data_IF_973808732577
#
_entry.id   IF_973808732577
#
_cell.length_a   1.000
_cell.length_b   1.000
_cell.length_c   1.000
_cell.angle_alpha   90.00
_cell.angle_beta   90.00
_cell.angle_gamma   90.00
#
_symmetry.space_group_name_H-M   'P 1'
#
loop_
_entity.id
_entity.type
_entity.pdbx_description
1 polymer ?
#
# COMPACT_ATOMS: atom_id res chain seq x y z
N UNK A 1 -16.19 -6.37 -27.41
CA UNK A 1 -15.87 -6.26 -25.98
C UNK A 1 -15.47 -4.69 -25.72
N UNK A 2 -15.88 -4.59 -24.55
CA UNK A 2 -14.30 -3.82 -23.51
C UNK A 2 -13.58 -4.12 -23.53
N UNK A 3 -12.05 -3.20 -23.28
CA UNK A 3 -10.89 -3.49 -23.21
C UNK A 3 -10.26 -4.46 -22.27
N UNK A 4 -10.97 -3.82 -20.98
CA UNK A 4 -11.29 -4.07 -19.63
C UNK A 4 -11.13 -5.81 -19.76
N UNK A 5 -12.39 -6.07 -20.33
CA UNK A 5 -12.71 -7.27 -20.29
C UNK A 5 -12.48 -8.35 -21.20
N UNK A 6 -12.08 -7.65 -22.12
CA UNK A 6 -11.09 -8.53 -22.98
C UNK A 6 -9.50 -9.22 -22.42
N UNK A 7 -9.15 -7.94 -21.91
CA UNK A 7 -7.76 -8.23 -20.89
C UNK A 7 -8.05 -10.41 -19.95
N UNK A 8 -9.13 -9.77 -19.41
CA UNK A 8 -9.46 -10.81 -18.06
C UNK A 8 -9.44 -11.98 -19.26
N UNK A 9 -10.76 -11.69 -20.38
CA UNK A 9 -11.61 -12.98 -21.33
C UNK A 9 -10.35 -13.37 -21.56
N UNK A 10 -9.01 -13.34 -22.14
CA UNK A 10 -8.22 -13.76 -22.55
C UNK A 10 -6.62 -14.49 -21.83
N UNK A 11 -6.98 -13.97 -20.41
CA UNK A 11 -6.11 -14.33 -19.01
C UNK A 11 -5.12 -13.61 -19.31
N UNK A 12 -4.94 -12.80 -19.65
CA UNK A 12 -4.00 -11.43 -19.82
C UNK A 12 -3.86 -10.57 -18.75
N UNK A 13 -5.14 -10.48 -17.47
CA UNK A 13 -5.30 -9.84 -16.33
C UNK A 13 -5.66 -10.57 -15.71
N UNK A 14 -5.41 -10.65 -14.24
CA UNK A 14 -6.43 -11.51 -13.50
C UNK A 14 -7.69 -10.90 -13.00
N UNK A 15 -8.33 -9.63 -13.18
CA UNK A 15 -8.84 -8.94 -12.77
C UNK A 15 -9.49 -7.91 -13.55
N UNK A 16 -10.60 -7.22 -13.52
CA UNK A 16 -10.56 -6.05 -14.56
C UNK A 16 -9.90 -4.94 -13.73
N UNK A 17 -9.59 -4.87 -12.42
CA UNK A 17 -9.25 -3.43 -11.99
C UNK A 17 -7.79 -3.72 -12.64
N UNK A 18 -7.09 -5.38 -12.51
CA UNK A 18 -5.48 -5.14 -12.82
C UNK A 18 -5.79 -5.02 -14.62
N UNK A 19 -6.57 -5.15 -15.35
CA UNK A 19 -6.86 -5.03 -17.04
C UNK A 19 -7.01 -3.27 -16.76
N UNK A 20 -7.52 -2.52 -16.02
CA UNK A 20 -7.76 -1.52 -15.91
C UNK A 20 -6.38 -0.65 -15.45
N UNK A 21 -5.35 -0.95 -14.79
CA UNK A 21 -4.06 -0.71 -14.47
C UNK A 21 -2.99 -0.62 -15.77
N UNK A 22 -3.00 -2.12 -16.30
CA UNK A 22 -2.54 -1.87 -17.69
C UNK A 22 -2.88 -0.84 -18.80
N UNK A 23 -4.05 -0.70 -18.52
CA UNK A 23 -4.53 0.11 -19.78
C UNK A 23 -4.07 1.52 -19.42
N UNK A 24 -4.65 1.99 -18.54
CA UNK A 24 -3.70 3.29 -17.76
C UNK A 24 -2.45 3.65 -17.81
N UNK A 25 -1.99 2.83 -17.50
CA UNK A 25 -0.47 2.95 -17.81
C UNK A 25 0.54 2.72 -18.95
N UNK A 26 -0.57 2.30 -20.44
CA UNK A 26 -0.05 2.28 -21.53
C UNK A 26 0.74 1.06 -21.60
N UNK A 27 0.27 0.19 -21.12
CA UNK A 27 1.07 -1.20 -20.95
C UNK A 27 0.32 -2.39 -21.69
N UNK A 28 -0.59 -1.79 -22.85
CA UNK A 28 -1.87 -2.60 -23.47
C UNK A 28 -1.80 -1.87 -24.88
N UNK A 29 -1.12 -2.85 -25.87
CA UNK A 29 -1.50 -2.36 -27.37
C UNK A 29 -2.66 -3.33 -28.30
N UNK A 30 -3.43 -3.13 -29.02
CA UNK A 30 -4.07 -3.85 -29.87
C UNK A 30 -4.10 -3.52 -31.32
N UNK A 31 -3.74 -4.62 -32.41
CA UNK A 31 -3.93 -4.64 -33.96
C UNK A 31 -5.37 -3.65 -33.88
N UNK A 32 -5.11 -2.74 -34.59
CA UNK A 32 -6.53 -1.98 -34.64
C UNK A 32 -6.05 -1.55 -36.44
N UNK A 33 -7.63 -1.10 -37.70
CA UNK A 33 -7.26 -1.25 -38.46
C UNK A 33 -5.85 -0.31 -39.34
N UNK A 34 -5.31 0.37 -38.48
CA UNK A 34 -4.34 1.31 -38.85
C UNK A 34 -3.02 0.84 -38.36
N UNK A 35 -2.83 -0.59 -37.96
CA UNK A 35 -1.62 -0.96 -37.02
C UNK A 35 -1.88 -0.87 -35.26
N UNK A 36 -0.86 -0.81 -34.42
CA UNK A 36 -0.68 -1.51 -33.42
C UNK A 36 -1.08 0.12 -32.70
N UNK A 37 -2.13 -0.04 -31.76
CA UNK A 37 -3.02 1.63 -31.02
C UNK A 37 -2.88 1.20 -29.69
N UNK A 38 -3.08 2.05 -28.65
CA UNK A 38 -3.33 1.95 -27.31
C UNK A 38 -4.56 1.86 -27.22
N UNK A 39 -5.74 0.70 -26.38
CA UNK A 39 -7.03 1.57 -26.04
C UNK A 39 -6.47 2.65 -25.33
N UNK A 40 -7.37 3.77 -25.78
CA UNK A 40 -8.03 5.18 -25.18
C UNK A 40 -8.28 4.84 -23.96
N UNK A 41 -9.22 4.30 -23.22
CA UNK A 41 -9.73 4.16 -21.90
C UNK A 41 -10.52 2.48 -21.70
N UNK A 42 -10.07 2.10 -20.44
CA UNK A 42 -10.56 0.37 -20.27
C UNK A 42 -11.78 0.19 -20.78
N UNK A 43 -12.70 1.30 -20.99
CA UNK A 43 -14.08 1.01 -21.18
C UNK A 43 -14.66 0.86 -22.83
N UNK A 44 -12.85 1.25 -24.03
CA UNK A 44 -13.37 1.19 -24.82
C UNK A 44 -13.63 -0.01 -25.49
N UNK A 45 -14.47 -0.04 -26.57
CA UNK A 45 -14.92 -1.36 -27.03
C UNK A 45 -13.71 -1.97 -28.33
N UNK A 46 -13.51 -2.56 -28.20
CA UNK A 46 -12.45 -3.72 -28.96
C UNK A 46 -12.98 -4.86 -30.19
N UNK A 47 -13.09 -4.93 -31.63
CA UNK A 47 -12.94 -5.80 -31.54
C UNK A 47 -12.72 -7.50 -31.16
N UNK A 48 -13.50 -8.24 -30.67
CA UNK A 48 -13.44 -9.53 -30.07
C UNK A 48 -12.12 -10.21 -30.75
N UNK A 49 -12.33 -10.36 -31.84
CA UNK A 49 -10.95 -10.67 -32.37
C UNK A 49 -9.88 -10.43 -32.77
N UNK A 50 -9.70 -9.01 -32.64
CA UNK A 50 -8.31 -8.69 -32.41
C UNK A 50 -7.35 -9.37 -31.72
N UNK A 51 -5.86 -8.99 -32.25
CA UNK A 51 -4.96 -9.32 -31.35
C UNK A 51 -4.91 -7.62 -30.44
N UNK A 52 -4.64 -8.83 -29.55
CA UNK A 52 -4.24 -7.81 -28.12
C UNK A 52 -3.19 -8.25 -27.27
N UNK A 53 -1.90 -7.45 -26.80
CA UNK A 53 -1.03 -8.17 -25.89
C UNK A 53 -0.27 -7.10 -24.82
N UNK A 54 0.25 -7.58 -24.00
CA UNK A 54 0.73 -6.60 -22.65
C UNK A 54 1.63 -6.53 -22.83
N UNK A 55 2.10 -5.07 -23.03
CA UNK A 55 3.68 -4.70 -23.22
C UNK A 55 4.71 -4.56 -21.82
N UNK A 56 3.82 -4.20 -20.83
CA UNK A 56 5.01 -4.51 -20.05
C UNK A 56 3.77 -5.03 -18.54
N UNK A 57 3.99 -5.64 -17.77
CA UNK A 57 3.05 -6.45 -16.85
C UNK A 57 3.85 -6.01 -15.27
N UNK A 58 4.55 -5.21 -15.20
CA UNK A 58 4.84 -4.74 -13.74
C UNK A 58 3.76 -4.33 -13.23
N UNK A 59 2.43 -3.31 -13.44
CA UNK A 59 1.41 -3.55 -13.04
C UNK A 59 0.74 -4.76 -12.11
N UNK A 60 0.76 -5.87 -12.78
CA UNK A 60 0.88 -7.84 -12.41
C UNK A 60 1.52 -8.40 -11.15
N UNK A 61 2.61 -7.54 -10.77
CA UNK A 61 3.68 -8.12 -10.35
C UNK A 61 3.30 -8.36 -8.75
N UNK A 62 1.81 -7.51 -8.61
CA UNK A 62 1.35 -7.41 -6.81
C UNK A 62 -0.21 -7.64 -6.80
N UNK A 63 -0.86 -8.35 -6.05
CA UNK A 63 -2.31 -7.92 -6.15
C UNK A 63 -2.79 -7.05 -5.97
N UNK A 64 -2.09 -5.86 -5.72
CA UNK A 64 -2.50 -4.35 -5.63
C UNK A 64 -1.56 -3.34 -6.29
N UNK A 65 -1.84 -2.11 -6.95
CA UNK A 65 -1.02 -0.83 -6.60
C UNK A 65 -0.09 -0.98 -5.17
N UNK A 66 -0.63 -0.89 -4.49
CA UNK A 66 0.16 -0.84 -3.22
C UNK A 66 1.20 -1.76 -2.94
N UNK A 67 1.55 -2.98 -3.64
CA UNK A 67 2.73 -3.24 -3.12
C UNK A 67 3.63 -2.91 -4.05
N UNK A 68 3.47 -2.16 -5.59
CA UNK A 68 4.47 -1.48 -5.99
C UNK A 68 5.01 -0.11 -5.27
N UNK A 69 4.38 0.44 -4.63
CA UNK A 69 4.82 1.24 -3.17
C UNK A 69 5.32 1.11 -2.31
N UNK A 70 4.88 -0.36 -1.56
CA UNK A 70 6.01 -0.41 -0.88
C UNK A 70 7.20 -1.32 -0.87
N UNK A 71 7.29 -1.91 -1.85
CA UNK A 71 8.39 -2.46 -2.77
C UNK A 71 9.82 -1.66 -3.32
N UNK A 72 9.21 -0.56 -3.80
CA UNK A 72 9.86 0.62 -4.05
C UNK A 72 10.50 1.58 -2.67
N UNK A 73 9.51 1.70 -1.34
CA UNK A 73 10.38 2.13 -0.33
C UNK A 73 10.73 1.36 0.25
N UNK A 74 11.00 -0.05 0.27
CA UNK A 74 11.67 -0.79 0.88
C UNK A 74 13.16 -0.75 0.48
N UNK A 75 12.99 -0.65 -0.54
CA UNK A 75 14.51 -0.85 -1.21
C UNK A 75 15.09 0.78 -1.30
N UNK A 76 14.02 1.61 -0.75
CA UNK A 76 14.54 2.96 -1.02
C UNK A 76 15.17 3.22 0.98
N UNK A 77 14.73 2.97 1.73
CA UNK A 77 15.01 2.68 2.96
C UNK A 77 16.28 1.35 3.07
N UNK A 78 16.63 0.74 2.00
CA UNK A 78 17.61 -0.33 2.66
C UNK A 78 16.74 -1.38 3.21
N UNK A 79 15.59 -1.72 3.69
CA UNK A 79 15.18 -2.98 4.84
C UNK A 79 15.14 -3.73 3.89
N UNK A 80 15.77 -4.99 4.32
CA UNK A 80 15.62 -6.37 4.16
C UNK A 80 14.44 -7.28 4.74
N UNK A 81 13.23 -7.31 4.38
CA UNK A 81 12.17 -8.40 4.66
C UNK A 81 12.54 -9.72 4.77
N UNK A 82 13.67 -10.01 4.60
CA UNK A 82 14.19 -11.60 4.56
C UNK A 82 13.87 -12.27 5.92
N UNK A 83 13.46 -13.40 6.21
CA UNK A 83 12.70 -13.97 7.35
C UNK A 83 12.45 -12.84 8.57
N UNK A 84 11.82 -11.72 7.93
CA UNK A 84 11.15 -11.24 9.13
C UNK A 84 9.69 -11.40 9.59
N UNK A 85 9.17 -11.13 11.06
CA UNK A 85 8.07 -10.55 11.44
C UNK A 85 7.54 -9.44 11.06
N UNK A 86 6.51 -9.41 9.89
CA UNK A 86 5.48 -8.68 9.62
C UNK A 86 4.22 -7.79 10.20
N UNK A 87 4.11 -6.59 10.33
CA UNK A 87 2.44 -5.92 10.30
C UNK A 87 2.14 -5.40 9.44
N UNK A 88 1.51 -5.46 8.61
CA UNK A 88 0.34 -4.72 7.65
C UNK A 88 -0.64 -4.18 8.08
N UNK A 89 -0.84 -3.21 8.34
CA UNK A 89 -2.03 -2.11 9.23
C UNK A 89 -2.64 -1.39 7.34
N UNK A 90 -3.97 -1.93 7.76
CA UNK A 90 -4.69 -1.46 6.57
C UNK A 90 -4.61 -2.72 5.13
N UNK A 91 -4.36 -3.66 5.69
CA UNK A 91 -4.10 -4.76 4.54
C UNK A 91 -5.27 -4.66 3.66
N UNK A 92 -6.21 -4.50 3.50
CA UNK A 92 -7.25 -4.59 2.53
C UNK A 92 -6.88 -5.24 1.36
N UNK A 93 -6.84 -5.51 0.13
CA UNK A 93 -6.38 -6.97 -1.00
C UNK A 93 -5.18 -7.15 -0.73
N UNK A 94 -4.52 -6.76 0.19
CA UNK A 94 -3.06 -7.11 0.38
C UNK A 94 -1.62 -6.74 -0.27
N UNK A 95 -2.35 -5.74 -1.26
CA UNK A 95 -0.60 -5.37 -1.67
C UNK A 95 0.70 -5.07 -1.06
N UNK A 96 0.21 -4.60 0.07
CA UNK A 96 1.53 -4.46 1.21
C UNK A 96 2.06 -6.04 1.60
N UNK A 97 1.04 -6.82 2.10
CA UNK A 97 1.52 -7.97 2.39
C UNK A 97 2.32 -8.82 1.08
N UNK A 98 1.39 -9.04 0.08
CA UNK A 98 2.56 -9.26 -1.44
C UNK A 98 3.53 -9.11 -1.41
N UNK A 99 3.73 -7.62 -1.40
CA UNK A 99 5.35 -7.35 -1.57
C UNK A 99 6.61 -7.43 -0.29
N UNK A 100 6.08 -7.81 0.80
CA UNK A 100 6.73 -8.04 1.61
C UNK A 100 6.86 -9.81 1.63
N UNK A 101 6.17 -10.60 1.68
CA UNK A 101 6.12 -12.27 0.71
C UNK A 101 7.27 -12.02 0.06
N UNK A 102 7.09 -11.35 -1.32
CA UNK A 102 7.60 -11.73 -2.18
C UNK A 102 9.47 -10.89 -2.05
N UNK A 103 9.54 -10.38 -1.10
CA UNK A 103 11.15 -10.02 -0.13
C UNK A 103 11.27 -10.87 0.41
N UNK A 104 10.60 -12.00 1.08
CA UNK A 104 11.15 -13.18 1.51
C UNK A 104 10.41 -13.25 3.03
N UNK A 105 9.25 -12.28 3.55
CA UNK A 105 9.09 -12.10 5.29
C UNK A 105 8.64 -13.81 5.63
N UNK A 106 8.77 -13.85 6.75
CA UNK A 106 8.88 -15.03 7.22
C UNK A 106 7.45 -15.34 7.61
N UNK A 107 6.93 -14.39 8.07
CA UNK A 107 5.25 -14.27 7.99
C UNK A 107 4.96 -12.67 8.28
N UNK A 108 3.96 -12.42 7.76
CA UNK A 108 3.16 -11.16 7.57
C UNK A 108 1.82 -11.18 8.65
N UNK A 109 1.22 -10.58 9.56
CA UNK A 109 0.24 -10.20 10.64
C UNK A 109 -0.30 -9.22 9.87
N UNK A 110 -1.97 -9.31 9.54
CA UNK A 110 -2.39 -7.90 9.17
C UNK A 110 -3.92 -7.75 9.40
N UNK A 111 -3.71 -6.44 9.76
CA UNK A 111 -4.84 -5.86 10.57
C UNK A 111 -5.59 -5.27 9.51
N UNK A 112 -7.16 -5.25 9.47
CA UNK A 112 -8.43 -4.74 8.58
C UNK A 112 -9.57 -4.02 9.21
N UNK A 113 -10.29 -3.06 8.96
CA UNK A 113 -11.70 -2.69 9.20
C UNK A 113 -12.08 -3.30 8.93
N UNK A 114 -11.86 -3.89 7.57
CA UNK A 114 -12.73 -4.24 6.48
C UNK A 114 -12.78 -5.66 6.86
N UNK A 115 -13.51 -6.75 5.33
CA UNK A 115 -13.95 -8.19 5.69
C UNK A 115 -13.96 -8.79 4.50
N UNK A 116 -13.24 -9.93 4.56
CA UNK A 116 -13.17 -10.37 2.87
C UNK A 116 -12.51 -9.40 1.63
N UNK A 117 -11.83 -9.18 2.12
CA UNK A 117 -10.90 -7.98 0.86
C UNK A 117 -9.80 -8.68 0.48
N UNK A 118 -8.94 -9.35 1.20
CA UNK A 118 -7.85 -10.09 1.53
C UNK A 118 -8.05 -10.65 -0.17
N UNK A 119 -6.95 -10.66 -1.15
CA UNK A 119 -7.01 -11.72 -2.11
C UNK A 119 -6.74 -12.96 -1.78
N UNK A 120 -7.56 -13.90 -2.70
CA UNK A 120 -7.54 -15.25 -2.37
C UNK A 120 -6.57 -16.19 -2.47
N UNK A 121 -5.39 -15.84 -3.11
CA UNK A 121 -3.71 -16.00 -3.24
C UNK A 121 -3.34 -15.66 -1.87
N UNK A 122 -3.17 -14.84 -1.42
CA UNK A 122 -2.47 -14.43 0.17
C UNK A 122 -3.20 -14.93 1.26
N UNK A 123 -4.81 -14.86 1.36
CA UNK A 123 -5.76 -15.81 2.25
C UNK A 123 -5.24 -17.13 2.48
N UNK A 124 -4.91 -17.96 1.24
CA UNK A 124 -4.26 -19.44 1.08
C UNK A 124 -2.78 -19.81 1.83
N UNK A 125 -2.40 -18.31 2.05
CA UNK A 125 -0.42 -18.57 2.20
C UNK A 125 -0.61 -18.59 3.76
N UNK A 126 -0.02 -19.77 4.14
CA UNK A 126 0.38 -19.92 5.49
C UNK A 126 1.17 -19.24 6.45
N UNK A 127 1.82 -18.29 5.45
CA UNK A 127 2.59 -17.29 5.87
C UNK A 127 1.65 -15.44 6.78
N UNK A 128 0.70 -15.92 6.04
CA UNK A 128 -0.40 -14.67 6.52
C UNK A 128 -1.32 -14.85 7.39
N UNK A 129 -1.68 -14.41 8.39
CA UNK A 129 -2.58 -14.21 9.39
C UNK A 129 -3.49 -13.01 9.90
N UNK A 130 -4.25 -12.70 8.94
CA UNK A 130 -5.51 -11.85 9.06
C UNK A 130 -6.00 -11.93 9.99
N UNK A 131 -6.19 -10.18 10.26
CA UNK A 131 -7.67 -9.66 11.90
C UNK A 131 -8.13 -8.93 10.99
N UNK A 132 -9.02 -9.13 10.21
CA UNK A 132 -10.19 -8.92 9.69
C UNK A 132 -11.62 -7.85 10.84
N UNK A 133 -12.09 -6.76 10.22
CA UNK A 133 -12.85 -6.38 11.03
C UNK A 133 -12.36 -5.83 12.46
N UNK A 134 -11.25 -5.20 12.76
CA UNK A 134 -9.99 -4.90 13.94
C UNK A 134 -9.53 -3.62 13.24
N UNK A 135 -10.08 -2.01 14.07
CA UNK A 135 -9.96 -1.18 13.94
C UNK A 135 -8.33 -1.06 14.99
N UNK A 136 -7.20 -0.63 13.67
CA UNK A 136 -5.93 -0.51 14.45
C UNK A 136 -5.58 0.40 15.32
N UNK A 137 -6.58 1.32 16.07
CA UNK A 137 -6.78 2.54 16.96
C UNK A 137 -7.17 1.63 18.03
N UNK A 138 -7.58 1.05 18.22
CA UNK A 138 -8.21 0.02 19.36
C UNK A 138 -8.39 -1.64 19.15
N UNK A 139 -7.09 -2.03 19.43
CA UNK A 139 -6.50 -3.61 19.60
C UNK A 139 -6.12 -4.10 20.60
N UNK A 140 -6.51 -3.24 21.81
CA UNK A 140 -6.95 -3.64 23.08
C UNK A 140 -7.54 -4.46 23.73
N UNK A 141 -7.92 -6.05 24.20
CA UNK A 141 -8.21 -7.05 24.01
C UNK A 141 -8.86 -7.58 22.81
N UNK A 142 -8.24 -7.45 22.20
CA UNK A 142 -8.62 -8.25 20.05
C UNK A 142 -7.64 -9.58 20.66
N UNK A 143 -8.64 -10.48 19.50
CA UNK A 143 -7.30 -11.60 19.08
C UNK A 143 -6.16 -11.57 18.92
N UNK A 144 -6.24 -10.51 17.95
CA UNK A 144 -4.33 -9.82 17.79
C UNK A 144 -3.90 -9.75 19.14
N UNK A 145 -4.08 -8.54 19.60
CA UNK A 145 -3.52 -8.41 21.05
C UNK A 145 -3.37 -9.78 21.98
N UNK A 146 -3.97 -10.77 22.03
CA UNK A 146 -4.04 -11.66 22.72
C UNK A 146 -2.97 -12.67 22.62
N UNK A 147 -2.87 -12.48 21.28
CA UNK A 147 -1.81 -13.98 20.03
C UNK A 147 -0.15 -13.64 19.33
N UNK A 148 -0.14 -11.97 19.47
CA UNK A 148 0.91 -11.26 19.33
C UNK A 148 1.20 -10.83 20.49
N UNK A 149 2.99 -11.12 20.55
CA UNK A 149 3.78 -10.15 21.93
C UNK A 149 3.90 -8.78 21.36
N UNK A 150 3.83 -7.95 22.69
CA UNK A 150 4.57 -6.58 21.95
C UNK A 150 5.83 -6.76 21.66
N UNK A 151 6.07 -5.18 21.12
CA UNK A 151 7.58 -5.44 20.49
C UNK A 151 8.20 -6.48 19.16
N UNK A 152 7.32 -7.51 18.71
CA UNK A 152 7.80 -8.89 18.02
C UNK A 152 7.60 -8.31 16.72
N UNK A 153 7.31 -7.66 16.20
CA UNK A 153 6.98 -7.78 14.74
C UNK A 153 8.57 -6.44 14.44
N UNK A 154 10.07 -7.41 13.06
CA UNK A 154 10.47 -6.57 12.47
C UNK A 154 10.46 -5.46 11.60
N UNK A 155 9.20 -5.62 10.88
CA UNK A 155 9.14 -4.57 10.22
C UNK A 155 7.41 -4.31 10.35
N UNK A 156 7.00 -2.89 10.55
CA UNK A 156 5.67 -2.50 10.51
C UNK A 156 5.70 -2.06 9.24
N UNK A 157 4.37 -2.46 8.71
CA UNK A 157 3.97 -1.19 7.67
C UNK A 157 2.64 -0.83 7.64
N UNK A 158 1.71 0.56 6.75
CA UNK A 158 0.72 0.93 7.12
C UNK A 158 0.63 1.58 5.80
N UNK A 159 -0.64 1.43 4.83
CA UNK A 159 -1.83 1.89 4.31
C UNK A 159 -2.65 2.14 3.92
N UNK A 160 -3.49 3.26 4.96
CA UNK A 160 -4.55 3.27 5.89
C UNK A 160 -4.77 4.62 4.88
N UNK A 161 -6.55 4.52 4.91
CA UNK A 161 -7.44 5.66 4.14
C UNK A 161 -8.41 6.11 5.13
N UNK A 162 -8.83 7.25 5.17
CA UNK A 162 -9.76 8.25 6.01
C UNK A 162 -9.54 8.50 7.55
N UNK A 163 -8.34 8.32 8.01
CA UNK A 163 -8.03 8.28 8.78
C UNK A 163 -6.68 8.56 9.01
N UNK A 164 -6.29 9.75 10.14
CA UNK A 164 -4.88 10.23 10.34
C UNK A 164 -4.03 9.10 10.42
N UNK A 165 -2.44 9.02 9.78
CA UNK A 165 -1.69 8.27 10.61
C UNK A 165 -1.31 7.92 12.23
N UNK A 166 -1.29 9.27 12.75
CA UNK A 166 -1.17 10.18 14.00
C UNK A 166 -1.52 8.52 15.13
N UNK A 167 -3.17 8.91 14.87
CA UNK A 167 -4.05 8.07 15.75
C UNK A 167 -3.62 6.10 15.84
N UNK A 168 -2.91 6.07 14.38
CA UNK A 168 -2.36 4.69 14.55
C UNK A 168 -0.83 4.13 15.05
N UNK A 169 0.10 5.47 15.03
CA UNK A 169 1.33 5.39 15.45
C UNK A 169 1.62 4.37 17.16
N UNK A 170 0.52 5.14 18.20
CA UNK A 170 0.37 4.50 18.98
C UNK A 170 0.54 3.09 18.84
N UNK A 171 -0.24 2.35 18.19
CA UNK A 171 -0.40 0.80 17.93
C UNK A 171 0.73 0.28 17.53
N UNK A 172 1.39 0.93 16.56
CA UNK A 172 2.62 0.51 15.39
C UNK A 172 3.84 0.57 16.61
N UNK A 173 3.70 1.84 17.31
CA UNK A 173 4.82 1.98 18.48
C UNK A 173 4.60 0.76 19.60
N UNK A 174 3.59 0.55 20.08
CA UNK A 174 3.81 -0.72 20.88
C UNK A 174 3.90 -2.16 20.02
N UNK A 175 3.86 -2.53 19.35
CA UNK A 175 4.55 -3.69 18.73
C UNK A 175 5.65 -3.70 17.83
N UNK A 176 6.20 -2.82 17.13
CA UNK A 176 7.65 -2.57 16.33
C UNK A 176 8.51 -3.04 17.63
N UNK A 177 9.04 -3.99 17.03
CA UNK A 177 10.39 -4.59 17.66
C UNK A 177 11.57 -3.43 18.06
N UNK A 178 12.31 -3.42 19.34
CA UNK A 178 13.30 -2.83 19.28
C UNK A 178 14.23 -2.29 18.09
N UNK A 179 14.57 -3.06 17.06
CA UNK A 179 15.21 -3.10 16.63
C UNK A 179 14.76 -3.17 14.88
N UNK A 180 13.58 -2.53 15.08
CA UNK A 180 12.38 -3.21 13.76
C UNK A 180 12.11 -2.16 13.17
N UNK A 181 11.78 -2.35 11.88
CA UNK A 181 11.31 -0.58 10.97
C UNK A 181 9.93 -0.50 10.67
N UNK A 182 9.95 0.84 10.86
CA UNK A 182 8.16 1.25 10.48
C UNK A 182 8.16 2.17 9.22
N UNK A 183 7.67 1.18 8.06
CA UNK A 183 7.48 2.13 6.60
C UNK A 183 6.50 2.45 6.01
N UNK A 184 5.91 3.71 6.38
CA UNK A 184 4.23 3.70 6.93
C UNK A 184 4.08 4.74 5.51
N UNK A 185 2.98 4.44 5.08
CA UNK A 185 2.53 5.52 3.78
C UNK A 185 1.57 6.58 4.32
N UNK A 186 1.79 7.83 4.01
CA UNK A 186 1.15 9.58 4.64
C UNK A 186 0.34 9.76 3.45
N UNK A 187 -1.07 9.90 3.25
CA UNK A 187 -1.76 10.34 2.96
C UNK A 187 -2.36 11.60 3.62
N UNK A 188 -1.63 12.96 2.76
CA UNK A 188 -2.08 13.78 2.57
C UNK A 188 -2.84 14.18 3.15
N UNK A 189 -3.76 13.50 1.93
CA UNK A 189 -5.59 14.30 2.66
C UNK A 189 -5.99 13.74 3.49
N UNK A 190 -5.76 13.12 4.04
CA UNK A 190 -6.17 12.09 5.59
C UNK A 190 -5.61 12.84 6.47
N UNK A 191 -4.65 14.15 6.59
CA UNK A 191 -3.61 14.21 7.52
C UNK A 191 -3.94 16.03 7.65
N UNK A 192 -4.80 16.79 6.60
CA UNK A 192 -4.91 17.94 6.62
C UNK A 192 -6.24 18.23 6.89
N UNK A 193 -6.60 19.43 7.22
CA UNK A 193 -7.69 19.76 7.18
C UNK A 193 -8.70 20.32 6.24
N UNK A 194 -9.93 19.89 6.22
CA UNK A 194 -11.01 20.42 5.19
C UNK A 194 -10.66 21.42 4.29
N UNK A 195 -10.28 22.62 5.08
CA UNK A 195 -9.62 24.02 4.26
C UNK A 195 -8.47 23.58 3.08
N UNK A 196 -8.02 22.62 3.31
CA UNK A 196 -7.02 22.30 2.63
C UNK A 196 -7.01 21.68 1.44
N UNK A 197 -8.27 20.88 1.47
CA UNK A 197 -8.78 20.19 0.76
C UNK A 197 -10.04 20.23 -0.19
N UNK A 198 -9.63 20.59 -1.88
CA UNK A 198 -10.67 20.73 -2.71
C UNK A 198 -11.37 19.67 -3.14
N UNK A 199 -11.67 20.25 -4.51
CA UNK A 199 -13.02 19.02 -4.98
C UNK A 199 -12.34 17.54 -5.10
N UNK A 200 -13.00 16.63 -4.99
CA UNK A 200 -12.71 14.93 -5.29
C UNK A 200 -11.66 14.66 -4.32
N UNK A 201 -11.26 15.36 -3.27
CA UNK A 201 -10.25 15.21 -2.28
C UNK A 201 -8.36 15.58 -2.59
N UNK A 202 -8.66 16.25 -3.39
CA UNK A 202 -6.91 16.66 -3.81
C UNK A 202 -6.59 18.33 -3.09
N UNK A 203 -5.41 17.38 -2.56
CA UNK A 203 -4.71 18.79 -1.91
C UNK A 203 -4.48 19.74 -2.50
N UNK A 204 -4.86 21.42 -1.86
CA UNK A 204 -5.38 22.30 -2.88
C UNK A 204 -3.73 23.02 -3.13
N UNK A 205 -2.99 23.30 -2.34
CA UNK A 205 -1.55 23.39 -2.07
C UNK A 205 -0.41 22.57 -2.02
N UNK A 206 0.10 22.95 -2.60
CA UNK A 206 2.09 22.46 -1.99
C UNK A 206 2.40 22.30 -0.88
N UNK A 207 2.41 23.83 -0.61
CA UNK A 207 2.72 24.49 0.35
C UNK A 207 2.05 23.66 1.92
N UNK A 208 0.72 22.68 1.74
CA UNK A 208 0.47 22.16 3.24
C UNK A 208 1.78 20.99 3.16
N UNK A 209 2.43 20.28 2.15
CA UNK A 209 3.24 19.19 2.29
C UNK A 209 4.01 18.98 3.35
N UNK A 210 4.56 20.08 3.84
CA UNK A 210 6.00 20.81 5.05
C UNK A 210 5.13 20.49 6.02
N UNK A 211 3.69 21.08 6.31
CA UNK A 211 2.78 20.86 7.43
C UNK A 211 3.12 19.26 8.17
N UNK A 212 2.38 18.50 7.35
CA UNK A 212 2.25 17.12 7.25
C UNK A 212 3.29 16.49 7.85
N UNK A 213 4.39 16.89 6.61
CA UNK A 213 5.62 16.11 7.24
C UNK A 213 5.94 17.01 8.81
N UNK A 214 6.04 17.73 9.17
CA UNK A 214 6.27 18.34 10.25
C UNK A 214 5.56 17.32 11.37
N UNK A 215 4.28 17.63 10.89
CA UNK A 215 3.14 16.64 12.27
C UNK A 215 3.17 15.35 12.37
N UNK A 216 3.77 14.53 11.22
CA UNK A 216 4.27 13.13 11.33
C UNK A 216 5.21 12.59 12.35
N UNK A 217 6.38 13.81 11.76
CA UNK A 217 7.58 14.12 12.78
C UNK A 217 7.45 13.78 13.92
N UNK A 218 7.01 14.71 14.59
CA UNK A 218 6.37 15.36 15.83
C UNK A 218 5.66 14.59 16.58
N UNK A 219 5.06 13.63 15.58
CA UNK A 219 4.18 12.31 16.40
C UNK A 219 5.46 11.20 16.75
N UNK A 220 5.57 11.00 15.35
CA UNK A 220 6.87 10.10 15.73
C UNK A 220 7.57 9.86 16.96
N UNK A 221 8.51 11.38 17.48
CA UNK A 221 9.01 11.99 18.26
C UNK A 221 8.18 11.71 19.09
N UNK A 222 6.97 11.71 19.52
CA UNK A 222 6.76 12.11 20.85
C UNK A 222 6.17 10.19 21.11
N UNK A 223 6.48 9.13 20.63
CA UNK A 223 6.23 8.19 21.03
C UNK A 223 7.44 7.56 21.12
N UNK A 224 8.88 8.14 20.65
CA UNK A 224 10.29 7.40 20.70
C UNK A 224 10.97 6.68 19.50
N UNK A 225 9.84 7.28 18.51
CA UNK A 225 10.43 6.96 17.25
C UNK A 225 11.24 7.71 16.07
N UNK A 226 12.46 7.50 16.34
CA UNK A 226 13.31 8.31 15.15
C UNK A 226 12.93 8.55 13.90
N UNK A 227 12.38 9.17 13.57
CA UNK A 227 12.52 9.41 11.86
C UNK A 227 13.56 9.49 11.00
N UNK A 228 14.31 8.48 10.46
CA UNK A 228 15.05 8.30 9.34
C UNK A 228 14.93 9.13 8.16
N UNK A 229 14.00 8.99 7.65
CA UNK A 229 13.45 9.63 6.13
C UNK A 229 12.02 10.00 6.37
N UNK A 230 11.81 11.17 4.97
CA UNK A 230 10.62 11.30 4.86
C UNK A 230 10.33 11.77 3.43
N UNK A 231 9.81 11.04 2.53
CA UNK A 231 9.92 11.12 1.08
C UNK A 231 8.99 10.82 0.18
N UNK A 232 8.93 10.74 -1.08
CA UNK A 232 7.94 11.28 -1.75
C UNK A 232 7.47 9.55 -2.23
N UNK A 233 6.45 8.84 -2.43
CA UNK A 233 5.95 7.65 -2.97
C UNK A 233 6.32 7.90 -4.73
N UNK A 234 7.11 6.80 -4.99
CA UNK A 234 7.22 6.88 -6.37
C UNK A 234 6.28 6.75 -7.56
N UNK A 235 5.17 6.16 -6.66
CA UNK A 235 3.80 5.75 -7.29
C UNK A 235 2.53 6.71 -6.63
N UNK A 236 1.86 7.57 -7.80
CA UNK A 236 0.96 8.31 -7.01
C UNK A 236 -0.81 7.95 -6.74
N UNK A 237 -1.02 8.01 -5.47
CA UNK A 237 -2.69 7.62 -5.63
C UNK A 237 -3.18 7.80 -6.31
N UNK A 238 -4.36 6.55 -6.31
CA UNK A 238 -5.25 6.77 -7.67
C UNK A 238 -6.19 7.53 -7.50
N UNK A 239 -6.12 8.54 -6.07
CA UNK A 239 -7.13 9.95 -6.90
C UNK A 239 -5.97 10.93 -7.05
N UNK A 240 -4.89 10.47 -7.71
CA UNK A 240 -4.03 11.55 -8.06
C UNK A 240 -3.21 12.87 -7.43
N UNK A 241 -3.71 12.03 -5.49
CA UNK A 241 -2.72 13.22 -4.64
C UNK A 241 -1.69 12.63 -4.90
N UNK A 242 -0.35 13.45 -4.22
CA UNK A 242 0.74 12.87 -3.80
C UNK A 242 0.98 12.06 -2.77
N UNK A 243 1.50 11.10 -2.38
CA UNK A 243 1.81 10.23 -1.21
C UNK A 243 3.56 10.32 -0.63
N UNK A 244 3.32 10.49 0.49
CA UNK A 244 4.59 9.80 0.84
C UNK A 244 5.35 8.66 1.91
N UNK A 245 6.35 8.54 2.34
CA UNK A 245 6.70 7.39 3.15
C UNK A 245 7.50 7.85 4.40
N UNK A 246 6.94 7.71 5.20
CA UNK A 246 8.23 8.04 6.67
C UNK A 246 8.51 6.54 6.95
N UNK A 247 10.06 6.56 7.05
CA UNK A 247 10.64 5.40 7.45
C UNK A 247 11.16 6.11 9.39
N UNK A 248 10.55 5.49 9.91
CA UNK A 248 10.99 5.57 11.50
C UNK A 248 11.56 3.95 11.78
N UNK A 249 12.63 4.18 12.79
CA UNK A 249 12.72 3.41 13.84
C UNK A 249 12.23 3.73 15.36
N UNK A 250 12.82 2.63 16.71
CA UNK A 250 12.18 2.97 17.80
C UNK A 250 13.71 3.76 18.27
N UNK A 251 13.72 4.77 19.02
CA UNK A 251 14.53 5.59 19.26
C UNK A 251 15.93 4.64 20.27
N UNK A 252 17.05 5.16 20.06
CA UNK A 252 18.07 4.24 21.03
C UNK A 252 17.54 4.58 22.50
N UNK A 253 17.42 3.91 23.66
CA UNK A 253 16.74 3.73 24.87
C UNK A 253 18.35 4.93 25.34
N UNK A 254 17.94 6.19 25.44
CA UNK A 254 18.83 6.94 26.66
C UNK A 254 19.18 6.38 27.99
N UNK A 255 20.58 5.71 27.74
CA UNK A 255 21.28 4.75 28.62
C UNK A 255 21.67 6.42 29.89
#
# INVERSE_FOLDING_TARGET
MRADQLLVHRGLAPTRSAAQRLIDTGAVRWLGPKGWALPRKAGEELPDGCQIEVTDDAELRFVSRGGLKLDAALAHCGVDASGANCLDVGQSTGGFTDALLQRGAARVVGLDVGRGQLAASLAGDARVTPHEGLNARDVAGSAFAQQEPTHSFDIVVADLSFITLTHVLPTIATWLAPAGHAVLLVKPQFELQPEDIGKGGLVKHASAYPRVEKRIRDACEALGLTVRDYFASPVTGGDGNREFFVWACPGAESA
#
